data_IF_350429567030
#
_entry.id   IF_350429567030
#
_cell.length_a   1.000
_cell.length_b   1.000
_cell.length_c   1.000
_cell.angle_alpha   90.00
_cell.angle_beta   90.00
_cell.angle_gamma   90.00
#
_symmetry.space_group_name_H-M   'P 1'
#
loop_
_entity.id
_entity.type
_entity.pdbx_description
1 polymer ?
#
# COMPACT_ATOMS: atom_id res chain seq x y z
N UNK A 1 -10.50 0.37 73.42
CA UNK A 1 -10.22 1.41 72.64
C UNK A 1 -9.87 0.61 71.28
N UNK A 2 -9.84 -0.16 70.39
CA UNK A 2 -9.56 -0.80 69.15
C UNK A 2 -10.13 -0.99 67.89
N UNK A 3 -9.62 0.23 67.43
CA UNK A 3 -10.13 0.49 65.72
C UNK A 3 -9.97 -0.73 64.69
N UNK A 4 -11.04 -1.14 64.45
CA UNK A 4 -11.44 -2.42 63.12
C UNK A 4 -10.93 -1.55 62.16
N UNK A 5 -10.07 -2.10 61.16
CA UNK A 5 -9.30 -1.91 60.04
C UNK A 5 -10.46 -2.75 58.89
N UNK A 6 -11.41 -2.46 58.03
CA UNK A 6 -12.05 -2.58 57.73
C UNK A 6 -11.00 -2.62 56.10
N UNK A 7 -10.55 -4.00 55.87
CA UNK A 7 -9.94 -3.71 54.14
C UNK A 7 -11.06 -4.28 53.48
N UNK A 8 -11.54 -3.33 52.67
CA UNK A 8 -12.53 -3.03 51.39
C UNK A 8 -11.81 -3.87 50.15
N UNK A 9 -12.64 -5.06 50.71
CA UNK A 9 -11.69 -6.26 49.73
C UNK A 9 -13.10 -5.73 48.16
N UNK A 10 -12.92 -4.63 47.14
CA UNK A 10 -13.46 -4.71 46.33
C UNK A 10 -14.08 -6.06 45.59
N UNK A 11 -15.17 -6.68 45.88
CA UNK A 11 -14.81 -7.89 44.83
C UNK A 11 -15.24 -7.53 43.44
N UNK A 12 -14.51 -7.68 42.52
CA UNK A 12 -14.21 -7.14 41.33
C UNK A 12 -15.12 -8.17 40.85
N UNK A 13 -16.69 -7.60 40.26
CA UNK A 13 -17.65 -8.66 39.73
C UNK A 13 -17.68 -8.96 38.23
N UNK A 14 -17.74 -9.82 38.09
CA UNK A 14 -17.42 -11.05 37.04
C UNK A 14 -18.31 -10.50 35.79
N UNK A 15 -17.07 -10.26 34.51
CA UNK A 15 -17.52 -9.44 33.45
C UNK A 15 -19.23 -10.44 33.16
N UNK A 16 -20.28 -9.73 32.76
CA UNK A 16 -21.46 -10.42 32.62
C UNK A 16 -20.98 -10.70 31.30
N UNK A 17 -22.38 -11.59 30.81
CA UNK A 17 -21.89 -12.38 29.46
C UNK A 17 -22.27 -11.90 28.50
N UNK A 18 -22.60 -10.37 28.34
CA UNK A 18 -23.21 -9.71 27.22
C UNK A 18 -21.35 -9.05 26.85
N UNK A 19 -20.62 -8.89 27.99
CA UNK A 19 -19.45 -8.38 28.21
C UNK A 19 -18.14 -9.51 27.85
N UNK A 20 -17.97 -10.51 28.02
CA UNK A 20 -17.95 -12.11 27.68
C UNK A 20 -17.75 -12.01 25.77
N UNK A 21 -19.43 -11.85 25.41
CA UNK A 21 -19.48 -12.48 24.74
C UNK A 21 -19.02 -10.60 23.08
N UNK A 22 -19.11 -9.84 23.43
CA UNK A 22 -18.79 -8.58 22.96
C UNK A 22 -17.22 -8.65 23.07
N UNK A 23 -16.57 -9.15 23.88
CA UNK A 23 -14.58 -9.29 23.89
C UNK A 23 -14.74 -10.93 22.98
N UNK A 24 -15.35 -11.47 23.00
CA UNK A 24 -15.08 -13.10 22.00
C UNK A 24 -15.60 -12.88 20.89
N UNK A 25 -16.96 -11.40 20.29
CA UNK A 25 -16.51 -10.66 19.55
C UNK A 25 -15.62 -9.89 18.47
N UNK A 26 -14.97 -9.38 19.81
CA UNK A 26 -13.38 -7.99 18.99
C UNK A 26 -12.34 -9.30 18.72
N UNK A 27 -12.14 -10.45 19.77
CA UNK A 27 -11.27 -11.58 19.29
C UNK A 27 -11.28 -12.27 17.89
N UNK A 28 -12.54 -12.29 17.27
CA UNK A 28 -12.24 -12.73 15.69
C UNK A 28 -12.41 -11.77 14.68
N UNK A 29 -12.41 -10.37 15.15
CA UNK A 29 -12.44 -9.76 14.13
C UNK A 29 -10.60 -9.46 13.54
N UNK A 30 -9.74 -9.62 14.47
CA UNK A 30 -8.56 -9.37 13.75
C UNK A 30 -7.91 -10.67 12.72
N UNK A 31 -8.51 -12.10 13.34
CA UNK A 31 -8.13 -13.02 12.11
C UNK A 31 -8.76 -13.21 10.67
N UNK A 32 -10.23 -12.35 10.83
CA UNK A 32 -10.78 -12.18 9.55
C UNK A 32 -10.37 -10.57 8.51
N UNK A 33 -9.66 -10.09 9.47
CA UNK A 33 -8.77 -8.90 9.03
C UNK A 33 -7.60 -9.01 8.07
N UNK A 34 -6.82 -10.06 8.97
CA UNK A 34 -5.88 -10.36 8.58
C UNK A 34 -6.44 -11.59 7.19
N UNK A 35 -7.17 -11.96 7.02
CA UNK A 35 -7.45 -13.39 5.88
C UNK A 35 -7.69 -12.28 4.77
N UNK A 36 -8.24 -11.47 4.73
CA UNK A 36 -9.04 -10.13 4.26
C UNK A 36 -7.92 -9.51 3.64
N UNK A 37 -7.26 -9.11 3.88
CA UNK A 37 -5.98 -8.06 3.97
C UNK A 37 -5.01 -8.82 3.23
N UNK A 38 -4.83 -10.39 3.68
CA UNK A 38 -4.10 -11.54 2.92
C UNK A 38 -4.38 -12.06 1.59
N UNK A 39 -5.62 -11.89 1.32
CA UNK A 39 -6.70 -12.79 0.53
C UNK A 39 -6.73 -11.20 -0.56
N UNK A 40 -6.92 -9.70 0.15
CA UNK A 40 -6.34 -9.01 -1.31
C UNK A 40 -4.86 -8.28 -2.10
N UNK A 41 -3.69 -8.71 -0.96
CA UNK A 41 -2.64 -9.01 -1.37
C UNK A 41 -2.49 -9.64 -2.39
N UNK A 42 -2.70 -11.07 -2.29
CA UNK A 42 -2.83 -12.43 -2.87
C UNK A 42 -3.58 -11.94 -4.98
N UNK A 43 -4.87 -11.29 -4.55
CA UNK A 43 -5.23 -11.40 -5.54
C UNK A 43 -4.87 -10.01 -6.35
N UNK A 44 -3.77 -9.10 -5.41
CA UNK A 44 -3.51 -7.74 -6.27
C UNK A 44 -2.09 -8.91 -6.90
N UNK A 45 -1.39 -9.51 -6.41
CA UNK A 45 0.01 -9.85 -7.17
C UNK A 45 -0.52 -10.41 -8.07
N UNK A 46 -1.58 -11.61 -8.04
CA UNK A 46 -2.35 -11.94 -9.14
C UNK A 46 -2.13 -11.16 -10.46
N UNK A 47 -3.02 -10.16 -10.09
CA UNK A 47 -3.73 -9.32 -10.98
C UNK A 47 -2.55 -8.45 -11.59
N UNK A 48 -1.49 -8.38 -11.07
CA UNK A 48 0.19 -8.00 -11.77
C UNK A 48 0.66 -9.08 -12.45
N UNK A 49 0.46 -10.77 -12.29
CA UNK A 49 1.59 -11.63 -12.73
C UNK A 49 0.41 -12.95 -13.54
N UNK A 50 -0.67 -12.21 -13.44
CA UNK A 50 -1.33 -13.09 -14.81
C UNK A 50 -0.56 -13.30 -16.41
N UNK A 51 0.17 -12.62 -16.57
CA UNK A 51 0.65 -12.54 -18.21
C UNK A 51 1.97 -13.53 -18.22
N UNK A 52 2.04 -14.08 -16.89
CA UNK A 52 3.08 -14.94 -17.18
C UNK A 52 2.73 -16.12 -16.28
N UNK A 53 1.49 -16.12 -16.12
CA UNK A 53 0.85 -17.28 -15.12
C UNK A 53 0.00 -17.57 -16.31
N UNK A 54 -1.12 -17.25 -16.69
CA UNK A 54 -2.17 -17.63 -17.66
C UNK A 54 -1.91 -17.04 -19.12
N UNK A 55 -1.20 -17.64 -19.86
CA UNK A 55 -1.05 -17.03 -21.16
C UNK A 55 -1.85 -17.43 -21.92
N UNK A 56 -2.36 -19.22 -21.75
CA UNK A 56 -3.62 -19.78 -22.88
C UNK A 56 -4.60 -19.45 -22.57
N UNK A 57 -5.26 -18.77 -21.15
CA UNK A 57 -6.04 -17.79 -21.09
C UNK A 57 -6.20 -16.99 -21.63
N UNK A 58 -5.34 -15.92 -21.32
CA UNK A 58 -5.24 -14.63 -22.44
C UNK A 58 -5.25 -14.74 -23.79
N UNK A 59 -4.77 -16.01 -24.58
CA UNK A 59 -5.37 -15.74 -25.85
C UNK A 59 -6.16 -15.69 -26.68
N UNK A 60 -7.57 -16.37 -25.94
CA UNK A 60 -8.65 -16.39 -26.04
C UNK A 60 -9.51 -15.00 -25.71
N UNK A 61 -9.11 -14.66 -24.56
CA UNK A 61 -9.75 -12.97 -24.57
C UNK A 61 -9.07 -11.78 -24.54
N UNK A 62 -7.76 -12.08 -25.38
CA UNK A 62 -6.93 -11.51 -26.12
C UNK A 62 -7.51 -11.43 -27.73
N UNK A 63 -7.81 -12.13 -28.51
CA UNK A 63 -8.91 -12.70 -29.71
C UNK A 63 -10.02 -11.64 -30.01
N UNK A 64 -10.50 -12.15 -28.96
CA UNK A 64 -11.84 -11.54 -29.00
C UNK A 64 -12.13 -10.26 -27.97
N UNK A 65 -11.32 -9.58 -27.65
CA UNK A 65 -11.55 -8.84 -26.67
C UNK A 65 -10.65 -7.73 -26.00
N UNK A 66 -9.48 -7.56 -27.41
CA UNK A 66 -8.16 -6.48 -26.89
C UNK A 66 -8.45 -5.28 -26.43
N UNK A 67 -10.22 -4.29 -26.51
CA UNK A 67 -10.15 -3.49 -25.49
C UNK A 67 -11.05 -3.66 -24.43
N UNK A 68 -11.47 -4.69 -24.05
CA UNK A 68 -11.77 -5.33 -22.34
C UNK A 68 -11.38 -5.52 -21.56
N UNK A 69 -10.38 -5.82 -21.40
CA UNK A 69 -9.14 -6.89 -20.28
C UNK A 69 -8.51 -5.78 -19.79
N UNK A 70 -8.44 -4.80 -20.03
CA UNK A 70 -7.98 -3.01 -19.08
C UNK A 70 -9.20 -3.00 -18.11
N UNK A 71 -10.63 -3.38 -19.05
CA UNK A 71 -11.67 -2.82 -17.68
C UNK A 71 -11.80 -3.90 -16.87
N UNK A 72 -12.04 -5.00 -17.25
CA UNK A 72 -12.12 -6.46 -16.64
C UNK A 72 -11.16 -6.17 -15.26
N UNK A 73 -9.57 -6.20 -15.88
CA UNK A 73 -8.63 -5.95 -14.22
C UNK A 73 -9.03 -4.88 -13.39
N UNK A 74 -9.32 -3.66 -14.32
CA UNK A 74 -10.00 -2.53 -13.43
C UNK A 74 -11.08 -3.03 -12.71
N UNK A 75 -12.39 -4.04 -12.91
CA UNK A 75 -13.27 -4.16 -12.34
C UNK A 75 -12.89 -4.69 -10.96
N UNK A 76 -12.19 -6.11 -11.13
CA UNK A 76 -11.34 -6.83 -10.14
C UNK A 76 -10.83 -6.12 -9.31
N UNK A 77 -9.93 -5.27 -9.67
CA UNK A 77 -8.97 -4.35 -8.46
C UNK A 77 -10.18 -3.43 -8.02
N UNK A 78 -10.93 -2.48 -8.87
CA UNK A 78 -12.24 -2.10 -7.77
C UNK A 78 -12.93 -2.89 -7.02
N UNK A 79 -13.29 -4.01 -6.93
CA UNK A 79 -14.13 -4.75 -5.89
C UNK A 79 -13.10 -5.32 -4.79
N UNK A 80 -11.31 -5.76 -5.45
CA UNK A 80 -10.76 -5.54 -4.13
C UNK A 80 -10.90 -4.35 -3.10
N UNK A 81 -10.61 -3.12 -3.98
CA UNK A 81 -10.90 -1.86 -2.87
C UNK A 81 -12.42 -1.54 -2.00
N UNK A 82 -12.89 -2.27 -2.37
CA UNK A 82 -14.08 -1.53 -2.10
C UNK A 82 -14.37 -2.69 -1.10
N UNK A 83 -14.15 -4.08 -1.09
CA UNK A 83 -13.79 -5.16 -0.03
C UNK A 83 -12.64 -4.94 0.96
N UNK A 84 -11.56 -3.93 0.73
CA UNK A 84 -10.63 -3.41 1.77
C UNK A 84 -11.17 -2.26 2.27
N UNK A 85 -12.25 -1.03 1.73
CA UNK A 85 -12.46 -0.31 2.35
C UNK A 85 -14.20 -0.65 3.20
N UNK A 86 -14.77 -1.93 2.78
CA UNK A 86 -15.92 -2.28 3.41
C UNK A 86 -15.06 -3.13 4.84
N UNK A 87 -14.26 -3.67 4.83
CA UNK A 87 -13.79 -4.01 6.08
C UNK A 87 -12.86 -2.86 7.09
N UNK A 88 -12.50 -2.12 6.52
CA UNK A 88 -12.53 -0.85 7.09
C UNK A 88 -13.14 0.37 7.83
N UNK A 89 -14.55 0.24 7.14
CA UNK A 89 -15.68 0.60 7.63
C UNK A 89 -16.43 -0.35 8.78
N UNK A 90 -16.17 -1.54 8.88
CA UNK A 90 -16.90 -2.40 10.11
C UNK A 90 -15.97 -2.38 11.50
N UNK A 91 -15.20 -1.33 11.68
CA UNK A 91 -14.60 -1.12 13.12
C UNK A 91 -13.25 -1.31 14.05
N UNK A 92 -12.52 -1.41 12.14
CA UNK A 92 -11.21 -1.47 12.81
C UNK A 92 -10.30 -0.03 13.20
N UNK A 93 -10.65 0.84 12.68
CA UNK A 93 -10.13 2.49 12.87
C UNK A 93 -11.00 3.12 13.71
N UNK A 94 -10.45 3.92 15.03
CA UNK A 94 -11.01 4.77 15.79
C UNK A 94 -10.97 6.20 14.76
N UNK A 95 -11.62 7.50 15.50
CA UNK A 95 -11.78 8.42 14.76
C UNK A 95 -10.58 9.18 14.53
N UNK A 96 -9.59 9.32 15.30
CA UNK A 96 -8.20 9.61 15.20
C UNK A 96 -7.20 9.19 14.15
N UNK A 97 -7.37 7.94 13.73
CA UNK A 97 -6.93 7.27 12.84
C UNK A 97 -7.29 7.45 11.31
N UNK A 98 -8.69 7.89 11.02
CA UNK A 98 -9.14 8.07 10.18
C UNK A 98 -8.79 9.59 9.80
N UNK A 99 -8.77 10.36 10.97
CA UNK A 99 -8.36 11.75 10.42
C UNK A 99 -7.14 11.95 10.12
N UNK A 100 -5.86 10.95 10.41
CA UNK A 100 -4.75 11.09 10.59
C UNK A 100 -4.45 10.82 8.96
N UNK A 101 -5.32 9.48 8.88
CA UNK A 101 -5.14 9.27 7.12
C UNK A 101 -5.94 10.46 5.96
N UNK A 102 -7.05 11.11 6.52
CA UNK A 102 -7.30 12.49 5.45
C UNK A 102 -6.18 13.68 5.36
N UNK A 103 -5.89 13.62 6.48
CA UNK A 103 -4.68 14.74 6.47
C UNK A 103 -2.92 14.33 5.79
N UNK A 104 -2.86 12.48 6.28
CA UNK A 104 -1.70 12.30 5.07
C UNK A 104 -2.27 12.08 3.77
N UNK A 105 -3.41 11.50 3.32
CA UNK A 105 -4.23 11.60 2.20
C UNK A 105 -4.16 12.63 1.85
N UNK A 106 -4.30 13.62 1.98
CA UNK A 106 -4.77 15.14 1.45
C UNK A 106 -3.13 15.48 1.25
N UNK A 107 -1.91 15.40 2.24
CA UNK A 107 -1.01 15.49 2.22
C UNK A 107 0.05 14.94 0.87
N UNK A 108 -0.05 13.69 0.19
CA UNK A 108 -0.05 13.44 -0.64
C UNK A 108 -0.68 13.39 -2.07
N UNK A 109 -1.91 13.88 -2.07
CA UNK A 109 -2.63 14.75 -2.94
C UNK A 109 -1.94 15.86 -3.65
N UNK A 110 -1.44 16.77 -2.41
CA UNK A 110 -0.60 17.80 -2.54
C UNK A 110 0.77 18.13 -3.08
N UNK A 111 1.39 16.68 -2.71
CA UNK A 111 3.02 16.10 -2.95
C UNK A 111 3.01 15.62 -4.77
N UNK A 112 1.58 15.25 -4.84
CA UNK A 112 1.55 14.49 -6.28
C UNK A 112 2.03 16.19 -7.70
N UNK A 113 1.23 16.70 -6.95
CA UNK A 113 0.87 18.05 -8.06
C UNK A 113 2.38 18.41 -8.43
N UNK A 114 3.48 19.02 -7.89
CA UNK A 114 5.08 18.75 -8.35
C UNK A 114 5.42 17.80 -9.08
N UNK A 115 4.72 16.33 -9.46
CA UNK A 115 5.58 15.28 -9.54
C UNK A 115 5.55 14.98 -11.49
N UNK A 116 5.19 15.49 -12.22
CA UNK A 116 5.07 15.23 -13.41
C UNK A 116 6.29 15.87 -14.12
N UNK A 117 7.96 15.82 -13.45
CA UNK A 117 8.93 15.98 -13.83
C UNK A 117 9.61 14.66 -13.67
N UNK A 118 9.65 14.28 -15.03
CA UNK A 118 10.52 12.98 -14.82
C UNK A 118 10.14 11.92 -13.81
N UNK A 119 9.24 11.45 -13.81
CA UNK A 119 8.78 10.12 -13.13
C UNK A 119 8.77 10.61 -10.83
N UNK A 120 9.79 11.94 -10.88
CA UNK A 120 9.22 11.81 -9.11
C UNK A 120 8.42 12.21 -8.78
N UNK A 121 7.49 11.45 -8.07
CA UNK A 121 6.55 12.29 -6.96
C UNK A 121 6.91 12.31 -5.48
N UNK A 122 6.51 13.50 -5.34
CA UNK A 122 7.15 13.26 -3.83
C UNK A 122 5.99 12.78 -2.50
N UNK A 123 4.89 12.11 -2.60
CA UNK A 123 4.32 11.15 -2.42
C UNK A 123 4.42 10.37 -1.60
N UNK A 124 5.77 9.87 -2.13
CA UNK A 124 6.21 8.61 -1.72
C UNK A 124 6.97 8.92 -0.29
N UNK A 125 7.37 10.18 -0.21
CA UNK A 125 7.59 10.44 0.98
C UNK A 125 6.64 10.25 2.08
N UNK A 126 5.68 10.59 1.78
CA UNK A 126 4.72 10.47 3.00
C UNK A 126 4.11 8.78 3.56
N UNK A 127 4.15 8.20 2.71
CA UNK A 127 4.05 6.80 2.81
C UNK A 127 5.01 6.08 3.17
N UNK A 128 6.33 6.31 3.10
CA UNK A 128 7.63 5.87 3.72
C UNK A 128 7.66 6.17 4.77
N UNK A 129 7.37 7.41 5.57
CA UNK A 129 7.72 7.94 6.51
C UNK A 129 6.05 7.68 7.88
N UNK A 130 4.96 7.53 7.35
CA UNK A 130 3.94 7.02 7.83
C UNK A 130 3.92 5.64 7.88
N UNK A 131 4.25 4.84 6.94
CA UNK A 131 4.53 3.05 7.27
C UNK A 131 5.18 2.92 8.42
N UNK A 132 6.25 3.63 8.20
CA UNK A 132 7.52 3.25 9.13
C UNK A 132 6.93 3.37 10.63
N UNK A 133 6.31 5.29 10.59
CA UNK A 133 6.12 5.49 12.25
C UNK A 133 5.00 4.67 13.04
N UNK A 134 3.93 4.43 12.06
CA UNK A 134 2.31 4.03 12.19
C UNK A 134 2.27 2.42 11.89
N UNK A 135 3.03 1.71 11.61
CA UNK A 135 3.22 0.53 11.02
C UNK A 135 2.48 0.07 9.43
N UNK A 136 2.40 -1.70 9.13
CA UNK A 136 2.57 -2.05 7.84
C UNK A 136 0.99 -1.60 7.41
N UNK A 137 -0.01 -1.97 8.21
CA UNK A 137 -1.39 -1.82 7.93
C UNK A 137 -1.99 -0.28 7.81
N UNK A 138 -1.07 0.69 8.85
CA UNK A 138 -1.61 1.85 7.59
C UNK A 138 -1.10 2.42 6.94
N UNK A 139 0.25 2.12 6.65
CA UNK A 139 1.10 2.65 5.42
C UNK A 139 0.51 2.13 3.87
N UNK A 140 0.22 0.35 4.19
CA UNK A 140 -1.01 0.18 3.21
C UNK A 140 -2.31 0.73 3.04
N UNK A 141 -3.07 1.04 3.65
CA UNK A 141 -3.92 1.65 3.89
C UNK A 141 -4.05 3.19 3.38
N UNK A 142 -2.90 3.92 3.42
CA UNK A 142 -2.77 5.46 3.58
C UNK A 142 -2.48 5.33 2.33
N UNK A 143 -1.77 4.04 1.58
CA UNK A 143 -1.14 3.90 0.12
C UNK A 143 -2.51 4.08 -0.66
N UNK A 144 -3.37 3.12 -0.09
CA UNK A 144 -4.55 2.48 -1.10
C UNK A 144 -5.43 4.16 -1.01
N UNK A 145 -5.57 4.88 0.05
CA UNK A 145 -6.54 6.08 0.16
C UNK A 145 -6.31 7.11 -0.36
N UNK A 146 -4.55 7.55 -0.26
CA UNK A 146 -4.23 8.41 -0.64
C UNK A 146 -3.87 8.65 -2.22
N UNK A 147 -3.62 7.50 -2.68
CA UNK A 147 -3.59 7.47 -4.42
C UNK A 147 -5.03 7.07 -4.73
N UNK A 148 -6.15 6.76 -4.35
CA UNK A 148 -7.23 7.07 -4.83
C UNK A 148 -7.80 8.39 -4.71
N UNK A 149 -7.88 8.90 -3.49
CA UNK A 149 -8.03 10.41 -3.42
C UNK A 149 -7.01 11.35 -4.50
N UNK A 150 -5.85 11.05 -4.54
CA UNK A 150 -4.85 11.37 -5.73
C UNK A 150 -5.57 11.23 -7.07
N UNK A 151 -5.78 10.25 -7.33
CA UNK A 151 -6.52 10.07 -8.35
C UNK A 151 -8.12 11.00 -9.05
N UNK A 152 -8.61 11.21 -8.10
CA UNK A 152 -9.47 11.84 -8.04
C UNK A 152 -9.44 13.55 -8.65
N UNK A 153 -8.30 14.09 -7.85
CA UNK A 153 -7.69 15.65 -7.83
C UNK A 153 -6.65 15.69 -8.69
N UNK A 154 -6.34 14.70 -8.73
CA UNK A 154 -4.27 14.89 -10.24
C UNK A 154 -4.44 14.16 -11.11
N UNK A 155 -4.56 12.74 -11.03
CA UNK A 155 -4.16 11.96 -11.71
C UNK A 155 -5.09 10.75 -12.75
N UNK A 156 -6.30 11.39 -12.70
CA UNK A 156 -7.68 11.01 -13.38
C UNK A 156 -8.27 9.63 -12.75
N UNK A 157 -8.99 9.21 -13.49
CA UNK A 157 -9.41 8.24 -12.57
C UNK A 157 -9.63 6.99 -14.18
N UNK A 158 -8.72 5.67 -13.89
CA UNK A 158 -8.26 5.26 -15.07
C UNK A 158 -8.51 3.35 -14.48
N UNK A 159 -8.49 2.69 -15.23
CA UNK A 159 -8.03 1.06 -15.01
C UNK A 159 -6.71 0.86 -14.36
N UNK A 160 -5.87 2.14 -14.38
CA UNK A 160 -4.49 1.69 -13.83
C UNK A 160 -4.64 2.23 -12.44
N UNK A 161 -5.23 2.81 -11.52
CA UNK A 161 -5.91 3.39 -10.64
C UNK A 161 -5.97 2.31 -9.18
N UNK A 162 -6.39 1.21 -9.53
CA UNK A 162 -6.53 0.05 -8.88
C UNK A 162 -4.95 -0.38 -8.49
N UNK A 163 -4.25 -0.74 -9.52
CA UNK A 163 -3.06 -1.29 -9.32
C UNK A 163 -2.12 -0.37 -8.51
N UNK A 164 -2.25 1.51 -8.81
CA UNK A 164 -1.33 2.14 -8.07
C UNK A 164 -1.71 2.35 -6.97
N UNK A 165 -3.36 1.77 -6.19
CA UNK A 165 -3.64 2.01 -5.10
C UNK A 165 -2.63 0.62 -4.51
N UNK A 166 -3.21 -0.26 -5.02
CA UNK A 166 -1.95 -1.89 -4.39
C UNK A 166 -0.44 -1.09 -4.31
N UNK A 167 -0.25 -1.18 -5.22
CA UNK A 167 1.50 -0.75 -5.42
C UNK A 167 1.81 0.34 -4.38
N UNK A 168 1.37 1.55 -4.26
CA UNK A 168 1.89 2.39 -3.12
C UNK A 168 1.27 1.81 -1.59
N UNK A 169 0.17 1.20 -1.84
CA UNK A 169 0.06 0.14 -0.19
C UNK A 169 1.11 -0.71 0.29
N UNK A 170 1.97 -1.44 -0.89
CA UNK A 170 2.72 -2.29 -0.83
C UNK A 170 4.12 -1.10 -0.15
N UNK A 171 4.38 -0.40 -0.57
CA UNK A 171 5.97 0.57 0.05
C UNK A 171 5.25 0.95 0.65
N UNK A 172 4.05 1.35 1.55
CA UNK A 172 3.65 2.03 2.82
C UNK A 172 3.75 0.43 4.15
N UNK A 173 3.28 -0.46 3.47
CA UNK A 173 3.71 -1.81 4.29
C UNK A 173 4.75 -2.02 4.43
N UNK A 174 5.53 -1.85 3.20
CA UNK A 174 7.09 -2.39 3.21
C UNK A 174 7.63 -1.51 4.21
N UNK A 175 7.64 -0.28 4.14
CA UNK A 175 8.26 1.00 4.87
C UNK A 175 7.67 0.61 6.77
N UNK A 176 6.89 -0.13 6.87
CA UNK A 176 6.33 -0.47 8.10
C UNK A 176 6.96 -1.42 8.77
N UNK A 177 7.72 -2.25 8.06
CA UNK A 177 8.45 -3.59 8.14
C UNK A 177 9.44 -3.38 8.79
N UNK A 178 9.96 -2.06 8.34
CA UNK A 178 11.51 -1.67 8.77
C UNK A 178 11.67 -1.44 10.41
N UNK A 179 13.25 -1.86 10.26
CA UNK A 179 13.26 -1.71 11.97
C UNK A 179 13.11 -0.28 12.32
N UNK A 180 12.77 0.05 13.71
CA UNK A 180 12.28 1.52 14.17
C UNK A 180 13.09 1.68 15.58
N UNK A 181 13.61 0.81 16.08
CA UNK A 181 14.80 0.80 16.92
C UNK A 181 16.29 1.49 16.88
N UNK A 182 16.93 1.50 17.50
CA UNK A 182 18.48 1.93 17.12
C UNK A 182 18.24 3.67 17.29
N UNK A 183 19.53 3.91 16.57
CA UNK A 183 19.92 5.70 16.06
C UNK A 183 19.04 5.89 15.04
N UNK A 184 18.63 7.31 14.88
CA UNK A 184 18.25 7.85 13.78
C UNK A 184 18.68 7.74 12.69
N UNK A 185 20.35 7.48 13.16
CA UNK A 185 20.83 7.85 11.56
C UNK A 185 20.49 5.93 10.86
N UNK A 186 20.35 5.24 11.91
CA UNK A 186 20.15 3.91 11.11
C UNK A 186 19.02 3.98 10.69
N UNK A 187 17.85 4.34 11.26
CA UNK A 187 16.28 4.41 10.76
C UNK A 187 16.52 5.65 9.37
N UNK A 188 17.14 6.02 9.22
CA UNK A 188 16.94 6.88 8.10
C UNK A 188 17.55 6.08 6.86
N UNK A 189 18.82 5.90 7.34
CA UNK A 189 19.31 4.74 6.43
C UNK A 189 18.64 3.52 5.98
N UNK A 190 17.67 2.53 6.59
CA UNK A 190 16.95 1.85 6.56
C UNK A 190 15.49 2.15 5.50
N UNK A 191 15.49 3.37 6.28
CA UNK A 191 13.67 3.92 5.23
C UNK A 191 14.78 4.65 3.80
N UNK A 192 15.84 4.71 3.58
CA UNK A 192 16.29 5.55 2.37
C UNK A 192 16.64 4.21 1.71
N UNK A 193 17.35 3.08 2.41
CA UNK A 193 17.41 1.83 1.29
C UNK A 193 16.05 1.63 0.67
N UNK A 194 15.23 1.47 1.60
CA UNK A 194 14.08 1.12 0.93
C UNK A 194 13.25 2.01 -0.01
N UNK A 195 13.27 3.08 0.34
CA UNK A 195 13.03 4.04 -0.58
C UNK A 195 13.44 3.83 -2.32
N UNK A 196 14.82 3.82 -1.41
CA UNK A 196 15.25 3.49 -3.24
C UNK A 196 14.93 2.21 -4.12
N UNK A 197 15.28 0.86 -2.94
CA UNK A 197 14.61 -0.16 -3.57
C UNK A 197 13.40 -0.23 -4.26
N UNK A 198 12.11 0.11 -3.33
CA UNK A 198 11.10 0.23 -3.44
C UNK A 198 10.41 1.12 -4.84
N UNK A 199 11.27 2.20 -5.10
CA UNK A 199 11.00 2.85 -6.20
C UNK A 199 11.19 2.43 -7.73
N UNK A 200 12.28 1.46 -7.48
CA UNK A 200 12.42 0.42 -8.99
C UNK A 200 10.71 -0.41 -8.71
N UNK A 201 11.06 -1.34 -7.36
CA UNK A 201 9.78 -2.80 -7.21
C UNK A 201 8.38 -1.35 -7.41
N UNK A 202 8.22 -0.77 -7.32
CA UNK A 202 6.93 0.42 -7.86
C UNK A 202 6.76 0.50 -9.11
N UNK A 203 7.57 0.98 -10.08
CA UNK A 203 7.41 1.12 -11.51
C UNK A 203 7.65 -0.24 -12.18
N UNK A 204 8.29 -1.50 -11.69
CA UNK A 204 8.49 -2.78 -12.17
C UNK A 204 7.28 -3.36 -12.49
N UNK A 205 6.34 -2.94 -11.13
CA UNK A 205 4.84 -4.02 -10.96
C UNK A 205 4.62 -3.00 -11.79
N UNK A 206 4.30 -1.58 -12.23
CA UNK A 206 3.44 -0.92 -12.65
C UNK A 206 3.72 -0.84 -13.81
N UNK A 207 4.65 -1.23 -14.42
CA UNK A 207 4.58 -1.62 -15.66
C UNK A 207 3.99 -2.79 -16.23
N UNK A 208 4.02 -3.83 -14.95
CA UNK A 208 3.04 -4.75 -15.57
C UNK A 208 1.64 -5.22 -16.25
N UNK A 209 1.16 -4.05 -15.30
CA UNK A 209 -0.07 -3.40 -15.78
C UNK A 209 -0.47 -2.91 -17.11
N UNK A 210 0.25 -2.06 -17.93
CA UNK A 210 0.49 -1.52 -19.25
C UNK A 210 0.95 -2.75 -20.09
N UNK A 211 2.16 -3.21 -19.74
CA UNK A 211 2.89 -4.20 -20.85
C UNK A 211 2.13 -5.14 -21.34
N UNK A 212 0.90 -5.98 -21.26
CA UNK A 212 0.67 -6.71 -22.23
C UNK A 212 -0.40 -6.73 -23.27
N UNK A 213 -0.71 -4.87 -22.58
CA UNK A 213 -1.87 -4.21 -23.46
C UNK A 213 -1.29 -3.57 -24.66
N UNK A 214 0.37 -3.88 -25.04
CA UNK A 214 1.18 -3.05 -26.05
C UNK A 214 1.01 -3.97 -27.18
N UNK A 215 0.07 -3.15 -28.05
CA UNK A 215 -0.45 -3.97 -29.08
C UNK A 215 0.39 -3.29 -30.40
N UNK A 216 1.90 -2.43 -30.17
CA UNK A 216 2.34 -1.98 -31.30
C UNK A 216 3.55 -3.13 -32.04
N UNK A 217 3.51 -3.95 -32.15
CA UNK A 217 4.25 -5.15 -32.95
C UNK A 217 5.63 -5.22 -32.14
N UNK A 218 6.31 -4.13 -31.35
CA UNK A 218 7.53 -4.58 -31.13
C UNK A 218 8.07 -5.95 -30.41
N UNK A 219 9.56 -6.22 -30.86
CA UNK A 219 9.95 -7.32 -30.10
C UNK A 219 9.73 -7.90 -29.21
N UNK A 220 9.69 -6.56 -28.07
CA UNK A 220 9.54 -6.96 -26.46
C UNK A 220 8.19 -6.94 -26.06
N UNK A 221 6.82 -6.89 -27.19
CA UNK A 221 5.79 -7.10 -26.82
C UNK A 221 4.93 -8.06 -25.76
N UNK A 222 4.12 -8.31 -25.56
CA UNK A 222 3.56 -9.66 -24.78
C UNK A 222 3.28 -10.53 -25.70
N UNK A 223 3.34 -11.70 -25.87
CA UNK A 223 3.04 -12.94 -26.67
C UNK A 223 2.19 -14.17 -26.11
N UNK A 224 1.04 -14.32 -26.70
CA UNK A 224 0.54 -14.75 -25.90
C UNK A 224 1.27 -16.88 -25.84
N UNK A 225 1.11 -16.76 -27.03
CA UNK A 225 2.08 -17.86 -27.35
C UNK A 225 3.33 -18.18 -26.75
N UNK A 226 3.84 -17.80 -26.79
CA UNK A 226 5.29 -17.57 -26.10
C UNK A 226 5.72 -18.03 -25.06
N UNK A 227 4.89 -18.04 -24.28
CA UNK A 227 5.08 -19.39 -23.01
C UNK A 227 5.65 -18.28 -22.18
N UNK A 228 5.79 -18.67 -20.43
CA UNK A 228 5.95 -17.58 -19.39
C UNK A 228 7.59 -17.11 -19.20
N UNK A 229 8.48 -18.14 -19.82
CA UNK A 229 10.01 -17.46 -19.90
C UNK A 229 10.15 -16.95 -20.73
N UNK A 230 9.75 -16.76 -22.24
CA UNK A 230 9.51 -15.62 -23.22
C UNK A 230 9.44 -14.32 -22.56
N UNK A 231 7.91 -14.55 -22.33
CA UNK A 231 7.53 -13.28 -21.40
C UNK A 231 7.93 -12.54 -20.76
N UNK A 232 8.97 -13.47 -19.51
CA UNK A 232 9.64 -12.81 -18.71
C UNK A 232 10.57 -11.89 -19.25
N UNK A 233 11.63 -12.66 -20.48
CA UNK A 233 12.38 -11.69 -21.15
C UNK A 233 11.74 -10.41 -21.84
N UNK A 234 11.16 -10.84 -22.87
CA UNK A 234 10.46 -9.68 -23.38
C UNK A 234 9.88 -8.33 -22.26
N UNK A 235 9.43 -8.76 -21.20
CA UNK A 235 9.33 -7.56 -20.16
C UNK A 235 10.25 -7.06 -19.96
N UNK A 236 11.50 -7.65 -19.04
CA UNK A 236 12.52 -7.17 -18.73
C UNK A 236 13.31 -6.08 -19.89
N UNK A 237 12.98 -6.75 -20.99
CA UNK A 237 13.81 -5.74 -22.03
C UNK A 237 12.91 -4.48 -21.94
N UNK A 238 11.58 -4.75 -21.98
CA UNK A 238 10.74 -3.43 -22.22
C UNK A 238 10.92 -2.89 -21.32
N UNK A 239 10.91 -3.62 -19.79
CA UNK A 239 11.18 -2.29 -18.63
C UNK A 239 12.79 -1.92 -18.87
N UNK A 240 13.92 -2.32 -19.01
CA UNK A 240 14.89 -1.54 -19.10
C UNK A 240 14.68 -0.37 -20.15
N UNK A 241 14.00 -0.19 -21.27
CA UNK A 241 13.80 0.80 -22.48
C UNK A 241 13.06 1.85 -22.03
N UNK A 242 11.91 1.47 -21.30
CA UNK A 242 10.97 2.28 -21.10
C UNK A 242 11.25 2.73 -19.96
N UNK A 243 10.51 1.98 -18.21
CA UNK A 243 10.67 2.05 -17.32
C UNK A 243 12.12 2.37 -16.34
N UNK A 244 13.26 1.62 -16.55
CA UNK A 244 14.43 2.11 -15.62
C UNK A 244 14.72 3.44 -15.99
N UNK A 245 14.64 4.47 -16.42
CA UNK A 245 15.07 5.74 -16.25
C UNK A 245 14.20 6.67 -15.41
N UNK A 246 12.83 6.04 -15.17
CA UNK A 246 11.94 7.14 -14.80
C UNK A 246 11.68 6.29 -13.41
N UNK A 247 12.10 5.24 -12.85
CA UNK A 247 11.91 4.70 -11.96
C UNK A 247 13.68 4.77 -11.37
N UNK A 248 14.45 5.38 -11.42
CA UNK A 248 16.06 5.87 -11.22
C UNK A 248 15.45 7.29 -10.73
N UNK A 249 15.07 8.18 -11.47
CA UNK A 249 14.60 9.54 -10.78
C UNK A 249 13.59 8.97 -9.53
N UNK A 250 12.75 7.85 -9.73
CA UNK A 250 11.78 8.07 -8.23
C UNK A 250 12.55 7.49 -7.59
N UNK A 251 13.83 6.34 -7.07
CA UNK A 251 14.51 5.94 -6.58
C UNK A 251 15.47 7.18 -5.59
N UNK A 252 16.18 7.53 -6.83
CA UNK A 252 16.85 8.68 -6.20
C UNK A 252 16.24 9.93 -5.69
N UNK A 253 15.12 10.24 -6.02
CA UNK A 253 14.09 11.37 -5.38
C UNK A 253 13.60 11.02 -3.81
N UNK A 254 13.19 9.31 -3.84
CA UNK A 254 13.01 8.97 -1.94
C UNK A 254 13.78 9.03 -1.44
N UNK A 255 15.27 8.72 -1.65
CA UNK A 255 16.54 8.64 -1.07
C UNK A 255 17.00 9.98 -0.86
N UNK A 256 16.63 11.25 -1.46
CA UNK A 256 16.74 12.72 -1.33
C UNK A 256 15.78 13.33 -0.69
N UNK A 257 14.36 12.94 -0.50
CA UNK A 257 13.96 13.56 0.22
C UNK A 257 13.66 12.92 1.86
N UNK A 258 13.81 11.81 1.84
CA UNK A 258 14.02 11.07 3.46
C UNK A 258 15.49 11.56 3.97
N UNK A 259 16.34 11.73 3.04
CA UNK A 259 17.60 12.39 3.66
C UNK A 259 17.72 14.10 3.90
N UNK A 260 16.79 14.67 2.97
CA UNK A 260 15.98 15.95 3.67
C UNK A 260 15.44 15.99 4.84
N UNK A 261 14.29 15.37 4.60
CA UNK A 261 13.28 16.07 5.60
C UNK A 261 12.04 14.56 6.21
N UNK A 262 13.01 13.63 6.16
CA UNK A 262 12.72 11.74 6.94
C UNK A 262 12.64 12.53 8.37
N UNK A 263 13.73 12.91 8.94
CA UNK A 263 14.08 12.95 10.45
C UNK A 263 12.79 13.68 11.04
N UNK A 264 12.97 14.84 10.63
CA UNK A 264 11.75 16.04 11.25
C UNK A 264 10.17 15.41 11.10
N UNK A 265 9.80 14.89 9.65
CA UNK A 265 8.31 13.93 9.65
C UNK A 265 8.29 12.99 10.38
N UNK A 266 8.99 12.03 10.38
CA UNK A 266 8.67 10.94 11.80
C UNK A 266 9.08 11.30 13.09
N UNK A 267 9.64 12.21 13.39
CA UNK A 267 9.62 12.90 14.68
C UNK A 267 8.47 13.69 15.02
N UNK A 268 7.58 14.58 14.18
CA UNK A 268 6.58 14.78 13.79
C UNK A 268 5.48 13.56 14.07
N UNK A 269 5.40 12.79 13.38
CA UNK A 269 4.13 11.51 13.29
C UNK A 269 4.43 10.58 14.40
N UNK A 270 5.76 10.28 15.34
CA UNK A 270 6.14 9.57 15.95
C UNK A 270 5.71 10.50 17.31
N UNK A 271 5.79 11.46 17.43
CA UNK A 271 4.90 12.43 18.47
C UNK A 271 3.44 12.39 18.46
N UNK A 272 2.44 12.20 17.30
CA UNK A 272 1.18 12.51 16.71
C UNK A 272 0.79 11.28 17.15
N UNK A 273 1.30 9.66 17.41
CA UNK A 273 1.13 8.74 17.41
C UNK A 273 1.00 8.67 19.22
N UNK A 274 1.99 8.73 19.89
CA UNK A 274 1.90 8.79 20.99
C UNK A 274 0.82 9.62 21.82
N UNK A 275 0.48 11.12 21.63
CA UNK A 275 0.10 11.69 22.08
C UNK A 275 -1.94 11.18 21.73
N UNK A 276 -1.80 10.29 20.22
CA UNK A 276 -3.71 10.29 20.71
C UNK A 276 -3.70 8.99 20.48
N UNK A 277 -2.32 8.14 21.11
CA UNK A 277 -2.36 6.73 21.75
C UNK A 277 -2.98 5.84 20.75
N UNK A 278 -2.62 6.26 19.75
CA UNK A 278 -2.84 5.34 18.56
C UNK A 278 -2.31 3.96 18.95
N UNK A 279 -2.69 2.82 18.37
CA UNK A 279 -2.01 1.19 18.78
C UNK A 279 -1.64 1.35 16.77
N UNK A 280 -0.40 0.78 17.34
CA UNK A 280 0.08 0.59 15.90
C UNK A 280 0.23 -0.68 15.74
N UNK A 281 -0.80 -1.12 14.71
CA UNK A 281 -1.30 -2.18 13.94
C UNK A 281 -0.01 -2.77 12.63
#
# INVERSE_FOLDING_TARGET
MTARLELGLETRAAPSAEAEARERRTILVPGVRIALLALANVIGLLAFLWPFVLPSVASHVAENHQGDGPWIVAALGAILLALLFLELGRGGLGPKTVALLGVLGAAMVALRLPGFVAGFSALFIVVLVAGNSLGPGFGFLLGCVGMFASGIFVGGLGPWLPFEMVAVGWVGAGAGLLPRGGSWRARIAWLAAFGFVSGYLYGLVMELWFWPFLTDGSALAWDPGGGAWMNVRHYLGFYVVDGLTWDTFRAVGNVVLVLAIGRPVLAALDRAARRMQLRVV
#
